data_IF_109238200279
#
_entry.id   IF_109238200279
#
_cell.length_a   1.000
_cell.length_b   1.000
_cell.length_c   1.000
_cell.angle_alpha   90.00
_cell.angle_beta   90.00
_cell.angle_gamma   90.00
#
_symmetry.space_group_name_H-M   'P 1'
#
loop_
_entity.id
_entity.type
_entity.pdbx_description
1 polymer ?
#
# COMPACT_ATOMS: atom_id res chain seq x y z
N UNK A 1 -13.11 -6.85 -1.50
CA UNK A 1 -12.48 -6.45 -0.38
C UNK A 1 -11.59 -5.39 -0.93
N UNK A 2 -11.11 -4.38 -0.06
CA UNK A 2 -9.72 -3.68 0.09
C UNK A 2 -8.47 -4.36 0.82
N UNK A 3 -7.39 -3.98 0.43
CA UNK A 3 -6.12 -4.65 1.07
C UNK A 3 -6.52 -5.44 2.52
N UNK A 4 -7.10 -4.84 3.18
CA UNK A 4 -7.34 -4.10 4.78
C UNK A 4 -8.31 -5.59 4.89
N UNK A 5 -9.39 -5.50 4.12
CA UNK A 5 -10.46 -6.50 4.23
C UNK A 5 -9.87 -8.35 3.91
N UNK A 6 -8.65 -8.44 2.75
CA UNK A 6 -7.87 -9.40 2.59
C UNK A 6 -7.10 -9.40 4.21
N UNK A 7 -6.33 -8.78 4.07
CA UNK A 7 -5.58 -9.02 5.66
C UNK A 7 -6.30 -9.31 6.53
N UNK A 8 -7.15 -9.21 7.07
CA UNK A 8 -8.39 -9.39 8.29
C UNK A 8 -8.92 -10.77 7.67
N UNK A 9 -9.28 -11.40 6.77
CA UNK A 9 -9.92 -12.53 6.27
C UNK A 9 -8.47 -13.39 6.15
N UNK A 10 -7.36 -13.20 5.93
CA UNK A 10 -6.27 -14.19 5.81
C UNK A 10 -5.93 -14.52 6.97
N UNK A 11 -5.55 -13.27 7.89
CA UNK A 11 -4.97 -13.09 9.45
C UNK A 11 -6.19 -14.12 10.44
N UNK A 12 -7.24 -13.97 9.71
CA UNK A 12 -8.27 -14.56 10.87
C UNK A 12 -8.98 -15.80 10.66
N UNK A 13 -8.32 -16.40 9.33
CA UNK A 13 -8.49 -17.84 8.95
C UNK A 13 -7.75 -18.85 9.75
N UNK A 14 -8.38 -20.60 9.82
CA UNK A 14 -7.60 -21.32 10.59
C UNK A 14 -5.88 -21.69 9.97
N UNK A 15 -4.87 -21.80 10.63
CA UNK A 15 -3.96 -23.05 10.28
C UNK A 15 -4.46 -24.09 8.93
N UNK A 16 -3.33 -23.77 7.89
CA UNK A 16 -3.31 -24.72 7.43
C UNK A 16 -4.42 -24.73 6.06
N UNK A 17 -4.88 -23.37 6.28
CA UNK A 17 -5.71 -23.03 4.53
C UNK A 17 -4.93 -22.86 3.59
N UNK A 18 -5.39 -22.76 2.69
CA UNK A 18 -4.97 -22.55 1.24
C UNK A 18 -5.67 -21.34 0.54
N UNK A 19 -4.77 -20.26 0.08
CA UNK A 19 -5.53 -19.01 -0.18
C UNK A 19 -4.59 -18.31 -1.73
N UNK A 20 -5.44 -17.74 -2.53
CA UNK A 20 -5.41 -17.76 -3.42
C UNK A 20 -5.65 -15.74 -3.53
N UNK A 21 -4.70 -14.87 -3.56
CA UNK A 21 -4.58 -13.59 -3.37
C UNK A 21 -4.61 -12.66 -4.71
N UNK A 22 -5.46 -12.16 -5.67
CA UNK A 22 -5.56 -11.25 -6.36
C UNK A 22 -5.18 -9.81 -6.66
N UNK A 23 -4.10 -9.34 -5.81
CA UNK A 23 -3.89 -7.83 -5.69
C UNK A 23 -2.16 -7.53 -5.79
N UNK A 24 -2.02 -6.32 -5.67
CA UNK A 24 -0.71 -6.24 -5.79
C UNK A 24 0.29 -7.38 -5.04
N UNK A 25 1.53 -7.87 -5.77
CA UNK A 25 2.47 -8.66 -5.17
C UNK A 25 2.88 -8.79 -3.98
N UNK A 26 3.22 -7.08 -3.85
CA UNK A 26 4.10 -6.78 -2.21
C UNK A 26 3.34 -7.50 -0.93
N UNK A 27 2.02 -6.84 -0.96
CA UNK A 27 1.23 -7.68 -0.30
C UNK A 27 1.16 -8.93 -0.12
N UNK A 28 0.82 -9.43 -1.27
CA UNK A 28 0.84 -11.18 -1.39
C UNK A 28 1.65 -11.84 -0.32
N UNK A 29 3.07 -11.60 -0.94
CA UNK A 29 4.35 -11.79 -0.26
C UNK A 29 4.60 -11.36 1.04
N UNK A 30 4.01 -10.14 1.41
CA UNK A 30 3.80 -9.80 2.73
C UNK A 30 2.86 -11.01 3.81
N UNK A 31 1.95 -11.43 3.24
CA UNK A 31 0.77 -12.04 3.69
C UNK A 31 2.00 -13.58 4.02
N UNK A 32 2.10 -13.94 2.94
CA UNK A 32 2.55 -15.15 3.42
C UNK A 32 3.81 -15.20 3.71
N UNK A 33 4.85 -14.31 4.13
CA UNK A 33 5.67 -13.84 4.80
C UNK A 33 4.98 -14.26 6.45
N UNK A 34 4.19 -13.50 6.76
CA UNK A 34 3.83 -13.18 8.19
C UNK A 34 2.83 -14.07 8.56
N UNK A 35 1.90 -15.41 7.86
CA UNK A 35 1.03 -15.98 8.36
C UNK A 35 1.56 -17.52 7.45
N UNK A 36 2.80 -17.45 7.94
CA UNK A 36 3.91 -19.26 7.86
C UNK A 36 2.82 -20.73 7.65
N UNK A 37 2.20 -20.14 8.64
CA UNK A 37 0.96 -21.36 8.58
C UNK A 37 0.47 -21.83 7.63
N UNK A 38 -0.01 -21.00 6.63
CA UNK A 38 -1.16 -20.68 6.22
C UNK A 38 -0.59 -20.52 4.37
N UNK A 39 -1.61 -21.44 3.66
CA UNK A 39 -0.18 -21.37 2.49
C UNK A 39 -1.20 -20.24 1.32
N UNK A 40 -0.27 -19.26 0.84
CA UNK A 40 -0.85 -18.30 0.46
C UNK A 40 -0.22 -18.49 -1.37
N UNK A 41 -0.99 -17.91 -2.06
CA UNK A 41 -0.48 -18.03 -3.97
C UNK A 41 -0.53 -16.59 -4.39
N UNK A 42 -0.09 -16.25 -5.24
CA UNK A 42 -0.72 -14.94 -5.93
C UNK A 42 -1.33 -15.65 -7.23
N UNK A 43 -2.96 -14.83 -7.01
CA UNK A 43 -3.63 -15.64 -8.33
C UNK A 43 -3.23 -15.48 -9.60
N UNK A 44 -2.08 -14.69 -10.17
CA UNK A 44 -1.98 -14.25 -11.17
C UNK A 44 -0.55 -15.33 -11.77
N UNK A 45 -0.77 -15.79 -13.39
CA UNK A 45 0.11 -16.40 -13.34
C UNK A 45 1.65 -15.46 -14.01
N UNK A 46 0.79 -14.27 -14.33
CA UNK A 46 2.03 -13.30 -15.03
C UNK A 46 2.14 -12.27 -13.72
N UNK A 47 3.09 -11.91 -12.97
CA UNK A 47 3.21 -10.84 -12.19
C UNK A 47 3.79 -9.47 -12.62
N UNK A 48 2.23 -8.84 -12.41
CA UNK A 48 2.15 -7.53 -12.62
C UNK A 48 2.99 -6.73 -11.67
N UNK A 49 3.90 -6.20 -11.59
CA UNK A 49 4.21 -5.12 -10.13
C UNK A 49 3.65 -3.88 -10.84
N UNK A 50 3.44 -3.05 -9.70
CA UNK A 50 2.81 -2.10 -10.13
C UNK A 50 4.00 -0.86 -10.41
N UNK A 51 4.00 -0.46 -11.47
CA UNK A 51 5.68 -0.08 -11.82
C UNK A 51 6.06 1.84 -11.02
N UNK A 52 4.67 2.08 -10.87
CA UNK A 52 5.32 3.01 -9.50
C UNK A 52 4.80 3.36 -8.25
N UNK A 53 4.64 2.09 -7.58
CA UNK A 53 5.17 1.55 -6.43
C UNK A 53 6.46 1.40 -6.18
N UNK A 54 6.96 0.75 -7.04
CA UNK A 54 8.46 0.11 -7.33
C UNK A 54 9.48 1.75 -7.65
N UNK A 55 9.15 2.58 -7.55
CA UNK A 55 9.90 3.82 -7.83
C UNK A 55 10.32 4.42 -6.28
N UNK A 56 9.44 3.00 -5.08
CA UNK A 56 9.93 3.94 -4.02
C UNK A 56 11.10 2.71 -3.49
N UNK A 57 12.34 3.31 -3.55
CA UNK A 57 13.28 2.32 -3.04
C UNK A 57 14.13 3.11 -1.61
N UNK A 58 14.98 1.73 -1.04
CA UNK A 58 15.69 2.92 0.04
C UNK A 58 16.88 3.57 -0.42
N UNK A 59 17.63 3.54 -1.54
CA UNK A 59 18.28 5.20 -1.73
C UNK A 59 17.56 6.06 -2.20
N UNK A 60 16.28 6.68 -2.76
CA UNK A 60 15.67 7.33 -2.97
C UNK A 60 15.09 7.65 -1.63
N UNK A 61 14.55 7.20 -0.40
CA UNK A 61 14.58 7.38 0.59
C UNK A 61 15.42 8.12 1.68
N UNK A 62 16.99 7.32 1.42
CA UNK A 62 17.58 7.70 2.22
C UNK A 62 18.06 9.43 1.51
N UNK A 63 18.15 9.95 0.40
CA UNK A 63 18.36 10.76 -0.44
C UNK A 63 17.41 11.99 0.55
N UNK A 64 16.05 11.58 0.20
CA UNK A 64 15.28 12.78 0.66
C UNK A 64 14.90 12.96 2.27
N UNK A 65 15.79 11.84 3.06
CA UNK A 65 16.16 11.93 4.62
C UNK A 65 16.96 12.81 4.99
N UNK A 66 17.97 12.54 4.38
CA UNK A 66 19.23 13.53 4.43
C UNK A 66 19.12 15.04 3.78
N UNK A 67 17.96 15.37 2.34
CA UNK A 67 17.70 16.34 2.56
C UNK A 67 17.41 16.69 3.37
N UNK A 68 16.53 16.25 4.37
CA UNK A 68 15.30 17.14 5.37
C UNK A 68 16.12 17.64 6.47
N UNK A 69 17.38 16.29 6.72
CA UNK A 69 18.10 16.73 8.14
C UNK A 69 18.80 17.94 7.35
N UNK A 70 19.56 18.04 6.48
CA UNK A 70 20.04 19.37 6.17
C UNK A 70 18.77 20.34 6.05
N UNK A 71 17.82 20.32 5.98
CA UNK A 71 17.05 21.77 6.07
C UNK A 71 16.51 21.89 4.52
N UNK A 72 16.78 21.11 3.55
CA UNK A 72 16.44 21.08 2.37
C UNK A 72 15.16 20.23 2.14
N UNK A 73 13.83 20.83 1.94
CA UNK A 73 12.64 19.98 1.55
C UNK A 73 12.99 20.16 0.01
N UNK A 74 12.98 18.44 -0.69
CA UNK A 74 12.77 17.65 -1.64
C UNK A 74 11.49 17.32 -2.30
N UNK A 75 11.01 17.49 -3.06
CA UNK A 75 9.60 17.54 -3.56
C UNK A 75 8.75 17.40 -2.98
N UNK A 76 8.85 18.26 -2.14
CA UNK A 76 7.60 18.90 -1.34
C UNK A 76 6.01 19.36 -2.01
N UNK A 77 5.19 18.28 -1.85
CA UNK A 77 4.03 17.96 -2.48
C UNK A 77 3.12 19.18 -1.84
N UNK A 78 3.06 20.25 -3.31
CA UNK A 78 2.26 21.38 -3.30
C UNK A 78 0.93 21.04 -4.35
N UNK A 79 -0.53 21.36 -3.39
CA UNK A 79 -1.63 21.51 -4.22
C UNK A 79 -2.24 22.91 -4.17
N UNK A 80 -2.70 23.16 -5.49
CA UNK A 80 -3.75 24.61 -5.87
C UNK A 80 -4.51 24.70 -3.95
N UNK A 81 -4.71 25.94 -3.63
CA UNK A 81 -5.74 26.27 -2.53
C UNK A 81 -6.94 25.88 -3.46
N UNK A 82 -7.46 26.27 -4.30
CA UNK A 82 -9.07 26.26 -5.13
C UNK A 82 -9.07 24.55 -5.03
N UNK A 83 -7.88 23.75 -5.01
CA UNK A 83 -8.22 21.84 -5.76
C UNK A 83 -8.12 21.74 -4.06
N UNK A 84 -7.81 22.17 -2.99
CA UNK A 84 -7.41 21.45 -1.72
C UNK A 84 -8.87 21.57 -0.87
N UNK A 85 -9.77 22.51 -1.13
CA UNK A 85 -11.05 23.09 -0.74
C UNK A 85 -11.78 21.73 -1.08
N UNK A 86 -12.03 21.81 -2.65
CA UNK A 86 -12.89 20.96 -3.28
C UNK A 86 -12.64 19.51 -2.70
N UNK A 87 -11.25 18.96 -2.56
CA UNK A 87 -10.94 17.59 -2.27
C UNK A 87 -11.18 17.15 -0.95
N UNK A 88 -10.41 18.44 -0.15
CA UNK A 88 -11.05 17.60 0.94
C UNK A 88 -12.77 17.57 1.22
N UNK A 89 -13.30 18.17 0.45
CA UNK A 89 -14.85 18.62 0.81
C UNK A 89 -15.43 17.20 0.55
N UNK A 90 -14.78 16.71 -0.58
CA UNK A 90 -15.37 15.51 -1.29
C UNK A 90 -14.89 14.56 -0.32
N UNK A 91 -13.49 14.50 0.14
CA UNK A 91 -13.01 13.27 1.19
C UNK A 91 -13.91 13.27 2.98
N UNK A 92 -14.41 14.42 3.23
CA UNK A 92 -14.88 14.46 4.69
C UNK A 92 -16.58 14.24 4.38
N UNK A 93 -17.07 14.38 2.71
CA UNK A 93 -18.11 13.58 2.83
C UNK A 93 -18.14 11.70 2.68
N UNK A 94 -16.93 11.35 2.26
CA UNK A 94 -16.67 10.22 1.69
C UNK A 94 -16.53 9.32 3.29
N UNK A 95 -15.91 9.93 4.15
CA UNK A 95 -15.65 9.73 5.75
C UNK A 95 -17.00 9.46 6.83
N UNK A 96 -17.39 10.59 6.44
CA UNK A 96 -18.98 10.83 6.59
C UNK A 96 -20.44 9.71 6.74
N UNK A 97 -20.44 9.13 5.41
CA UNK A 97 -20.78 8.37 5.17
C UNK A 97 -20.18 6.29 5.37
N UNK A 98 -18.79 6.59 5.63
CA UNK A 98 -18.11 5.02 5.59
C UNK A 98 -17.96 4.77 7.34
#
# INVERSE_FOLDING_TARGET
GSTEFIIRTVTQADPGTTWAVGTELNLVNRLKHDQAEKQIYFLSPMVCRCSTMFRIDGPHLCWAVENLVQGNVVNHIQVPDEEKVFAKLALDRMMDLS
#
